data_IF_306676639219
#
_entry.id   IF_306676639219
#
_cell.length_a   1.000
_cell.length_b   1.000
_cell.length_c   1.000
_cell.angle_alpha   90.00
_cell.angle_beta   90.00
_cell.angle_gamma   90.00
#
_symmetry.space_group_name_H-M   'P 1'
#
loop_
_entity.id
_entity.type
_entity.pdbx_description
1 polymer ?
#
# COMPACT_ATOMS: atom_id res chain seq x y z
N UNK A 1 26.12 9.10 12.85
CA UNK A 1 25.40 9.90 13.60
C UNK A 1 24.12 11.23 12.86
N UNK A 2 23.91 11.44 11.84
CA UNK A 2 23.25 11.64 11.26
C UNK A 2 21.42 10.93 11.37
N UNK A 3 22.03 9.63 10.20
CA UNK A 3 21.02 8.21 10.19
C UNK A 3 20.43 8.13 11.76
N UNK A 4 21.15 7.93 12.87
CA UNK A 4 20.80 7.64 14.33
C UNK A 4 19.93 8.37 14.97
N UNK A 5 20.09 10.04 14.69
CA UNK A 5 19.46 11.42 15.20
C UNK A 5 17.71 11.62 14.07
N UNK A 6 17.52 11.23 12.54
CA UNK A 6 16.59 10.65 11.58
C UNK A 6 15.97 9.80 12.28
N UNK A 7 16.03 8.85 12.63
CA UNK A 7 15.57 7.62 12.74
C UNK A 7 15.01 7.68 13.91
N UNK A 8 15.59 8.45 15.24
CA UNK A 8 15.11 8.95 16.73
C UNK A 8 13.76 9.87 16.77
N UNK A 9 14.19 10.71 16.06
CA UNK A 9 12.70 11.66 15.62
C UNK A 9 11.86 10.93 14.95
N UNK A 10 11.91 10.50 13.68
CA UNK A 10 11.09 9.25 13.32
C UNK A 10 10.46 8.63 13.98
N UNK A 11 10.98 7.88 14.57
CA UNK A 11 10.38 6.86 16.14
C UNK A 11 9.46 7.75 16.88
N UNK A 12 9.83 8.80 17.42
CA UNK A 12 9.29 9.53 18.73
C UNK A 12 8.57 10.33 17.80
N UNK A 13 8.67 10.37 16.57
CA UNK A 13 7.24 11.55 15.71
C UNK A 13 5.81 10.48 15.83
N UNK A 14 5.99 9.69 15.30
CA UNK A 14 5.09 8.25 14.73
C UNK A 14 4.92 7.49 16.08
N UNK A 15 5.69 7.51 16.69
CA UNK A 15 5.38 6.71 18.32
C UNK A 15 4.15 7.45 19.23
N UNK A 16 4.44 8.86 18.71
CA UNK A 16 3.69 10.18 20.11
C UNK A 16 2.55 10.42 18.82
N UNK A 17 2.20 10.53 17.34
CA UNK A 17 0.84 10.13 16.99
C UNK A 17 0.01 9.09 17.11
N UNK A 18 0.60 7.82 17.33
CA UNK A 18 -0.11 6.75 17.29
C UNK A 18 -0.40 6.48 18.74
N UNK A 19 0.03 7.05 19.64
CA UNK A 19 -0.28 7.26 21.18
C UNK A 19 -1.52 8.09 21.29
N UNK A 20 -1.49 9.60 20.52
CA UNK A 20 -2.51 10.08 20.79
C UNK A 20 -3.49 9.99 19.94
N UNK A 21 -3.87 9.15 19.02
CA UNK A 21 -5.13 8.43 18.14
C UNK A 21 -5.32 7.25 19.10
N UNK A 22 -4.91 6.66 19.46
CA UNK A 22 -5.22 5.20 20.72
C UNK A 22 -5.69 6.09 22.03
N UNK A 23 -5.22 7.52 22.44
CA UNK A 23 -5.78 7.85 23.88
C UNK A 23 -6.90 8.14 23.54
N UNK A 24 -7.35 9.07 22.50
CA UNK A 24 -8.19 9.84 22.13
C UNK A 24 -9.54 8.81 21.50
N UNK A 25 -8.81 8.11 20.66
CA UNK A 25 -10.06 7.56 20.12
C UNK A 25 -10.59 6.23 21.10
N UNK A 26 -10.29 6.31 22.12
CA UNK A 26 -10.13 5.39 23.58
C UNK A 26 -11.46 6.72 24.80
N UNK A 27 -10.66 7.97 24.81
CA UNK A 27 -11.70 8.85 25.21
C UNK A 27 -12.33 9.15 25.02
N UNK A 28 -12.51 9.23 23.11
CA UNK A 28 -13.94 9.78 22.57
C UNK A 28 -15.05 8.71 22.87
N UNK A 29 -15.02 7.14 22.51
CA UNK A 29 -15.43 5.91 22.31
C UNK A 29 -15.97 4.88 23.00
N UNK A 30 -14.74 4.83 24.27
CA UNK A 30 -14.46 3.93 25.42
C UNK A 30 -14.55 2.76 25.17
N UNK A 31 -14.76 1.69 25.37
CA UNK A 31 -14.89 -0.07 25.14
C UNK A 31 -15.38 -0.03 23.78
N UNK A 32 -16.54 0.70 23.50
CA UNK A 32 -16.68 0.39 22.37
C UNK A 32 -15.98 1.29 20.80
N UNK A 33 -14.69 1.63 21.23
CA UNK A 33 -13.81 2.00 20.21
C UNK A 33 -13.67 1.30 19.16
N UNK A 34 -14.01 1.34 17.28
CA UNK A 34 -14.24 0.51 16.30
C UNK A 34 -12.37 0.65 16.23
N UNK A 35 -11.92 -0.74 15.57
CA UNK A 35 -10.91 -0.54 15.00
C UNK A 35 -10.55 0.02 13.42
N UNK A 36 -11.38 0.40 13.17
CA UNK A 36 -11.34 1.68 11.85
C UNK A 36 -12.53 2.74 12.83
N UNK A 37 -11.66 3.81 12.79
CA UNK A 37 -11.95 5.02 13.92
C UNK A 37 -13.45 5.35 12.90
N UNK A 38 -13.48 5.55 11.90
CA UNK A 38 -13.91 6.36 10.62
C UNK A 38 -14.65 5.41 10.72
N UNK A 39 -15.56 4.07 10.77
CA UNK A 39 -16.67 3.71 10.94
C UNK A 39 -17.53 3.55 11.93
N UNK A 40 -17.12 3.89 12.78
CA UNK A 40 -18.05 4.82 14.19
C UNK A 40 -18.98 5.84 14.10
N UNK A 41 -18.71 6.51 13.63
CA UNK A 41 -19.39 7.20 12.98
C UNK A 41 -20.41 7.36 12.23
N UNK A 42 -20.72 6.50 11.76
CA UNK A 42 -22.01 6.17 10.92
C UNK A 42 -23.19 7.27 10.48
N UNK A 43 -23.45 7.67 11.95
CA UNK A 43 -24.70 8.45 11.63
C UNK A 43 -24.71 10.06 12.26
N UNK A 44 -23.42 9.93 12.87
CA UNK A 44 -23.07 11.37 13.63
C UNK A 44 -22.34 12.70 12.92
N UNK A 45 -23.24 13.96 12.71
CA UNK A 45 -23.07 15.15 12.17
C UNK A 45 -21.89 15.31 12.69
N UNK A 46 -20.88 15.54 11.80
CA UNK A 46 -20.81 16.35 10.52
C UNK A 46 -20.65 15.67 9.76
N UNK A 47 -21.08 15.01 8.55
CA UNK A 47 -20.84 14.44 7.49
C UNK A 47 -19.65 14.92 6.68
N UNK A 48 -19.31 15.69 6.10
CA UNK A 48 -18.28 16.54 5.61
C UNK A 48 -16.69 16.32 6.21
N UNK A 49 -16.90 16.04 7.49
CA UNK A 49 -15.41 15.94 8.11
C UNK A 49 -14.81 14.15 7.60
N UNK A 50 -15.99 13.50 8.05
CA UNK A 50 -15.66 12.02 7.41
C UNK A 50 -15.73 11.64 6.29
N UNK A 51 -15.82 12.30 5.30
CA UNK A 51 -15.64 12.91 3.94
C UNK A 51 -14.14 13.48 3.29
N UNK A 52 -13.82 14.26 4.30
CA UNK A 52 -12.61 14.74 3.71
C UNK A 52 -11.40 13.33 4.55
N UNK A 53 -11.56 13.06 5.65
CA UNK A 53 -10.80 12.12 6.04
C UNK A 53 -11.13 10.60 5.15
N UNK A 54 -12.00 10.31 4.29
CA UNK A 54 -11.68 9.23 3.47
C UNK A 54 -11.02 9.87 2.12
N UNK A 55 -11.51 10.98 1.82
CA UNK A 55 -10.65 11.23 0.89
C UNK A 55 -8.80 11.37 1.02
N UNK A 56 -8.37 11.98 2.22
CA UNK A 56 -7.10 11.90 2.45
C UNK A 56 -6.92 10.41 2.49
N UNK A 57 -7.56 9.60 3.12
CA UNK A 57 -7.38 8.17 3.21
C UNK A 57 -7.10 7.56 1.42
N UNK A 58 -7.82 7.59 0.79
CA UNK A 58 -7.61 7.67 -0.31
C UNK A 58 -6.48 7.85 -1.34
N UNK A 59 -6.29 9.48 -1.37
CA UNK A 59 -4.94 10.29 -1.37
C UNK A 59 -3.33 9.04 -1.42
N UNK A 60 -3.81 9.10 -0.06
CA UNK A 60 -2.34 8.47 0.75
C UNK A 60 -2.51 7.42 -0.14
N UNK A 61 -3.33 6.30 0.18
CA UNK A 61 -3.35 4.63 -0.28
C UNK A 61 -3.22 4.41 -1.84
N UNK A 62 -3.40 5.32 -2.95
CA UNK A 62 -3.36 5.09 -3.92
C UNK A 62 -1.64 5.74 -4.20
N UNK A 63 -1.00 6.74 -3.87
CA UNK A 63 0.83 6.69 -3.53
C UNK A 63 1.42 5.61 -3.10
N UNK A 64 0.63 5.06 -1.89
CA UNK A 64 1.59 4.14 -1.48
C UNK A 64 1.43 2.72 -2.10
N UNK A 65 0.20 2.69 -2.99
CA UNK A 65 0.02 1.29 -3.87
C UNK A 65 1.05 1.78 -4.90
N UNK A 66 0.79 2.73 -5.35
CA UNK A 66 2.11 2.86 -6.76
C UNK A 66 3.34 2.54 -6.48
N UNK A 67 4.17 3.59 -5.20
CA UNK A 67 4.97 2.79 -5.06
C UNK A 67 5.59 1.19 -4.49
N UNK A 68 4.86 0.92 -3.49
CA UNK A 68 4.94 -0.77 -3.35
C UNK A 68 4.61 -1.78 -4.33
N UNK A 69 3.47 -1.35 -5.86
CA UNK A 69 3.36 -2.31 -6.74
C UNK A 69 4.65 -1.77 -7.94
N UNK A 70 5.55 -1.09 -7.99
CA UNK A 70 6.63 -1.07 -9.06
C UNK A 70 7.69 -1.98 -8.48
N UNK A 71 8.22 -2.38 -7.36
CA UNK A 71 8.98 -3.50 -7.20
C UNK A 71 8.66 -5.17 -7.69
N UNK A 72 7.79 -5.14 -7.14
CA UNK A 72 6.87 -6.46 -8.00
C UNK A 72 6.85 -6.32 -9.36
N UNK A 73 6.07 -5.80 -9.85
CA UNK A 73 6.01 -5.64 -11.32
C UNK A 73 7.23 -5.58 -12.02
N UNK A 74 8.70 -4.95 -11.30
CA UNK A 74 10.03 -4.89 -12.08
C UNK A 74 10.80 -5.84 -12.09
N UNK A 75 10.07 -6.60 -11.13
CA UNK A 75 10.74 -7.81 -10.15
C UNK A 75 10.22 -9.21 -11.60
N UNK A 76 9.04 -9.00 -11.54
CA UNK A 76 8.38 -9.87 -12.38
C UNK A 76 8.30 -9.49 -14.05
N UNK A 77 8.50 -8.84 -14.18
CA UNK A 77 8.52 -8.38 -15.66
C UNK A 77 10.23 -8.61 -15.94
N UNK A 78 11.07 -8.66 -15.25
CA UNK A 78 12.46 -8.51 -15.55
C UNK A 78 12.88 -10.53 -15.37
N UNK A 79 12.11 -11.07 -14.58
CA UNK A 79 12.03 -12.48 -14.67
C UNK A 79 11.69 -12.75 -15.76
N UNK A 80 10.63 -12.58 -16.13
CA UNK A 80 10.03 -13.11 -17.42
C UNK A 80 10.80 -12.79 -18.26
N UNK A 81 11.26 -11.94 -18.78
CA UNK A 81 12.12 -11.44 -19.68
C UNK A 81 13.12 -12.00 -19.80
N UNK A 82 14.19 -12.51 -18.61
CA UNK A 82 15.17 -13.28 -18.50
C UNK A 82 14.88 -14.74 -18.96
N UNK A 83 14.02 -15.42 -18.37
CA UNK A 83 13.37 -16.55 -18.78
C UNK A 83 12.80 -16.47 -19.62
N UNK A 84 12.52 -16.17 -20.78
CA UNK A 84 11.89 -16.67 -22.33
C UNK A 84 12.60 -14.98 -23.35
N UNK A 85 13.83 -14.99 -23.81
CA UNK A 85 14.03 -13.87 -24.21
C UNK A 85 13.50 -13.64 -25.76
N UNK A 86 12.85 -15.03 -26.37
CA UNK A 86 12.78 -14.87 -27.76
C UNK A 86 11.75 -14.63 -27.99
N UNK A 87 10.70 -14.63 -26.86
CA UNK A 87 9.21 -13.76 -27.47
C UNK A 87 9.35 -12.69 -27.83
N UNK A 88 8.81 -12.44 -28.79
CA UNK A 88 8.98 -11.22 -29.21
C UNK A 88 7.37 -10.17 -28.67
N UNK A 89 6.68 -11.02 -28.10
CA UNK A 89 5.42 -10.73 -27.42
C UNK A 89 5.61 -9.91 -26.81
N UNK A 90 6.92 -10.39 -25.89
CA UNK A 90 7.56 -9.48 -24.35
C UNK A 90 8.39 -8.66 -24.58
N UNK A 91 8.89 -8.39 -25.67
CA UNK A 91 10.22 -7.47 -25.84
C UNK A 91 9.71 -6.43 -27.27
N UNK A 92 8.60 -6.77 -27.55
CA UNK A 92 8.44 -5.96 -28.67
C UNK A 92 7.23 -4.63 -27.98
N UNK A 93 8.31 -3.01 -27.49
CA UNK A 93 7.41 -2.26 -27.62
C UNK A 93 6.84 -1.90 -28.60
N UNK A 94 5.96 -1.31 -28.54
CA UNK A 94 4.75 -0.87 -29.72
C UNK A 94 4.29 0.24 -29.74
N UNK A 95 4.86 1.34 -30.78
CA UNK A 95 4.92 2.79 -30.34
C UNK A 95 3.65 3.06 -30.81
N UNK A 96 2.94 3.72 -29.98
CA UNK A 96 1.21 3.76 -30.37
C UNK A 96 2.00 5.44 -30.67
N UNK A 97 1.28 5.98 -32.07
CA UNK A 97 1.25 7.29 -32.10
C UNK A 97 -0.12 7.80 -32.02
N UNK A 98 -0.49 8.72 -30.96
CA UNK A 98 -1.79 8.87 -30.94
C UNK A 98 -1.68 10.57 -30.88
N UNK A 99 -1.49 10.81 -32.48
CA UNK A 99 -1.99 12.20 -32.98
C UNK A 99 -0.47 12.84 -33.49
N UNK A 100 -0.22 13.99 -33.71
CA UNK A 100 0.94 14.28 -33.96
C UNK A 100 1.98 14.56 -33.12
N UNK A 101 1.55 14.05 -31.54
CA UNK A 101 2.83 15.02 -30.86
C UNK A 101 3.21 13.66 -29.58
N UNK A 102 2.11 12.67 -29.47
CA UNK A 102 2.42 12.09 -28.42
C UNK A 102 2.56 10.22 -29.13
N UNK A 103 3.65 9.83 -28.44
CA UNK A 103 4.49 8.60 -28.83
C UNK A 103 4.38 7.88 -27.93
N UNK A 104 3.52 6.88 -27.08
CA UNK A 104 3.64 6.19 -26.25
C UNK A 104 4.12 4.66 -26.69
N UNK A 105 5.44 4.27 -25.82
CA UNK A 105 5.98 3.04 -25.68
C UNK A 105 4.85 2.00 -25.21
N UNK A 106 3.73 1.31 -25.49
CA UNK A 106 3.29 0.14 -25.23
C UNK A 106 3.84 -1.04 -25.23
N UNK A 107 4.31 -1.90 -24.36
CA UNK A 107 4.21 -3.32 -24.42
C UNK A 107 2.86 -3.89 -23.92
N UNK A 108 2.55 -4.57 -24.39
CA UNK A 108 1.30 -5.30 -24.44
C UNK A 108 1.66 -6.19 -23.40
N UNK A 109 2.77 -7.12 -23.08
CA UNK A 109 2.81 -8.07 -21.46
C UNK A 109 2.86 -6.79 -20.61
N UNK A 110 3.25 -5.97 -20.52
CA UNK A 110 3.31 -5.20 -19.31
C UNK A 110 2.34 -4.74 -18.91
N UNK A 111 0.68 -4.00 -19.81
CA UNK A 111 -0.31 -4.15 -19.84
C UNK A 111 -0.88 -4.78 -18.90
N UNK A 112 -1.18 -6.40 -19.97
CA UNK A 112 -2.03 -6.88 -19.26
C UNK A 112 -1.41 -7.63 -18.35
N UNK A 113 -0.30 -7.85 -17.99
CA UNK A 113 0.26 -8.36 -16.49
C UNK A 113 -0.09 -7.43 -14.88
N UNK A 114 0.12 -6.27 -15.53
CA UNK A 114 -0.48 -5.22 -14.02
C UNK A 114 -1.74 -5.24 -14.06
N UNK A 115 -2.99 -5.25 -15.43
CA UNK A 115 -4.03 -5.51 -15.40
C UNK A 115 -4.48 -6.49 -14.31
N UNK A 116 -4.23 -7.91 -14.56
CA UNK A 116 -4.34 -8.82 -14.24
C UNK A 116 -3.86 -9.02 -12.99
N UNK A 117 -2.76 -8.47 -12.55
CA UNK A 117 -2.60 -7.84 -11.07
C UNK A 117 -3.50 -7.15 -10.29
N UNK A 118 -3.84 -6.66 -11.23
CA UNK A 118 -4.59 -5.20 -10.42
C UNK A 118 -6.35 -6.02 -9.76
N UNK A 119 -6.60 -6.54 -10.80
CA UNK A 119 -8.14 -7.41 -11.15
C UNK A 119 -7.86 -8.44 -9.66
N UNK A 120 -6.41 -9.11 -9.79
CA UNK A 120 -6.63 -10.40 -9.04
C UNK A 120 -6.62 -9.69 -7.44
N UNK A 121 -5.79 -8.79 -6.50
CA UNK A 121 -5.97 -7.81 -6.03
C UNK A 121 -7.01 -7.05 -5.49
N UNK A 122 -8.07 -7.13 -6.06
CA UNK A 122 -9.21 -6.56 -5.84
C UNK A 122 -10.25 -7.23 -5.56
N UNK A 123 -10.19 -9.04 -6.35
CA UNK A 123 -10.65 -9.90 -6.33
C UNK A 123 -10.81 -10.48 -4.95
N UNK A 124 -8.95 -10.85 -4.58
CA UNK A 124 -8.90 -10.91 -2.76
C UNK A 124 -9.23 -10.13 -2.10
N UNK A 125 -9.56 -8.93 -2.20
CA UNK A 125 -9.75 -7.24 -1.03
C UNK A 125 -11.38 -7.20 -0.96
N UNK A 126 -12.30 -7.86 -2.18
CA UNK A 126 -12.91 -8.16 -1.98
C UNK A 126 -13.86 -9.80 -0.95
N UNK A 127 -12.99 -10.80 -1.33
CA UNK A 127 -12.87 -11.92 -0.53
C UNK A 127 -12.97 -12.06 1.12
N UNK A 128 -11.74 -10.73 1.14
CA UNK A 128 -11.45 -10.72 2.83
C UNK A 128 -11.02 -8.87 3.42
N UNK A 129 -12.76 -8.86 3.17
CA UNK A 129 -12.72 -7.74 4.26
C UNK A 129 -12.44 -7.28 5.62
N UNK A 130 -11.25 -8.07 6.58
CA UNK A 130 -10.61 -8.42 7.56
C UNK A 130 -9.55 -7.16 7.85
N UNK A 131 -9.55 -6.20 7.51
CA UNK A 131 -8.23 -5.13 7.41
C UNK A 131 -7.02 -5.53 8.88
N UNK A 132 -7.74 -5.03 9.70
CA UNK A 132 -6.95 -5.43 11.22
C UNK A 132 -6.60 -6.73 11.12
N UNK A 133 -7.16 -8.14 10.91
CA UNK A 133 -6.56 -9.11 11.13
C UNK A 133 -5.66 -9.60 10.29
N UNK A 134 -5.91 -9.08 8.94
CA UNK A 134 -4.42 -9.02 7.98
C UNK A 134 -3.12 -8.23 8.38
N UNK A 135 -3.81 -7.49 8.72
CA UNK A 135 -2.96 -5.79 9.51
C UNK A 135 -1.84 -7.15 10.53
N UNK A 136 -2.49 -7.31 11.28
CA UNK A 136 -2.11 -7.97 12.93
C UNK A 136 -1.18 -9.37 12.47
N UNK A 137 -1.56 -10.06 11.39
CA UNK A 137 -1.13 -10.99 10.60
C UNK A 137 0.40 -10.84 9.90
N UNK A 138 0.25 -9.62 8.87
CA UNK A 138 1.90 -9.02 8.81
C UNK A 138 2.54 -8.68 9.65
N UNK A 139 2.41 -7.82 10.60
CA UNK A 139 2.65 -7.46 11.76
C UNK A 139 3.50 -8.90 12.77
N UNK A 140 2.71 -10.09 12.79
CA UNK A 140 3.68 -11.20 13.31
C UNK A 140 4.27 -11.85 11.99
N UNK A 141 3.78 -11.71 10.76
CA UNK A 141 4.78 -12.78 10.09
C UNK A 141 5.98 -12.32 9.50
N UNK A 142 5.41 -10.54 9.11
CA UNK A 142 6.58 -9.56 8.57
C UNK A 142 7.70 -9.14 9.44
N UNK A 143 6.99 -8.17 10.35
CA UNK A 143 7.53 -7.32 11.15
C UNK A 143 8.40 -8.00 12.54
N UNK A 144 7.75 -9.07 12.65
CA UNK A 144 8.08 -9.35 14.42
C UNK A 144 9.90 -9.93 14.04
N UNK A 145 9.97 -11.22 12.94
CA UNK A 145 11.02 -11.54 12.73
C UNK A 145 12.06 -10.09 11.88
N UNK A 146 11.62 -9.39 11.88
CA UNK A 146 13.09 -7.96 10.76
C UNK A 146 12.99 -7.10 12.25
N UNK A 147 12.08 -7.10 13.08
CA UNK A 147 12.56 -5.79 14.10
C UNK A 147 12.77 -6.75 15.40
N UNK A 148 12.60 -7.83 15.42
CA UNK A 148 13.25 -8.42 16.78
C UNK A 148 13.67 -9.18 16.98
N UNK A 149 13.89 -10.45 16.19
CA UNK A 149 14.50 -11.58 15.70
C UNK A 149 15.77 -11.77 15.21
N UNK A 150 15.57 -10.95 14.14
CA UNK A 150 16.98 -11.21 12.78
C UNK A 150 18.10 -9.79 13.86
N UNK A 151 17.56 -8.45 14.45
CA UNK A 151 18.50 -7.81 15.34
C UNK A 151 18.96 -8.29 16.41
N UNK A 152 18.74 -8.93 17.30
CA UNK A 152 18.93 -9.62 18.09
C UNK A 152 19.68 -10.90 18.16
N UNK A 153 19.76 -11.64 17.14
CA UNK A 153 20.61 -12.80 16.49
C UNK A 153 21.79 -12.46 15.91
N UNK A 154 21.90 -10.78 15.30
CA UNK A 154 22.95 -10.81 14.59
C UNK A 154 24.06 -9.71 15.50
#
# INVERSE_FOLDING_TARGET
>A
KVMKKASFIGVSTTTTFYLLCGCLGYAAFGNKAPGNILTGFGFYEPFWLVDIANLCIIIHLVGAYQVFSQPIFSAVETWITNRHPNINFLNHDRVLVIGKCFRYKINLFRLIWRTLFVIACTFIAILMPFFNDILGFLGAVGFWPLTVYFPTEM
#
